data_IF_870097861975
#
_entry.id   IF_870097861975
#
_cell.length_a   1.000
_cell.length_b   1.000
_cell.length_c   1.000
_cell.angle_alpha   90.00
_cell.angle_beta   90.00
_cell.angle_gamma   90.00
#
_symmetry.space_group_name_H-M   'P 1'
#
loop_
_entity.id
_entity.type
_entity.pdbx_description
1 polymer ?
#
# COMPACT_ATOMS: atom_id res chain seq x y z
N UNK A 1 18.79 -19.39 -6.60
CA UNK A 1 18.66 -19.90 -5.51
C UNK A 1 16.40 -19.94 -5.15
N UNK A 2 15.92 -18.87 -5.11
CA UNK A 2 13.96 -18.72 -5.18
C UNK A 2 14.01 -19.29 -6.87
N UNK A 3 15.03 -18.71 -7.35
CA UNK A 3 14.13 -19.21 -9.74
C UNK A 3 14.66 -19.99 -9.33
N UNK A 4 15.99 -20.32 -9.09
CA UNK A 4 16.11 -22.20 -9.70
C UNK A 4 14.98 -23.22 -9.25
N UNK A 5 14.35 -23.03 -7.36
CA UNK A 5 13.43 -23.73 -7.29
C UNK A 5 12.00 -23.32 -7.75
N UNK A 6 11.85 -22.56 -8.90
CA UNK A 6 10.74 -22.34 -8.75
C UNK A 6 10.49 -23.13 -10.67
N UNK A 7 12.35 -23.06 -11.44
CA UNK A 7 11.94 -24.21 -12.73
C UNK A 7 11.71 -25.57 -11.68
N UNK A 8 11.70 -25.76 -10.66
CA UNK A 8 11.20 -27.34 -10.54
C UNK A 8 9.88 -27.32 -10.75
N UNK A 9 8.84 -26.83 -10.72
CA UNK A 9 7.41 -27.10 -11.03
C UNK A 9 6.73 -26.58 -12.59
N UNK A 10 5.89 -27.80 -12.82
CA UNK A 10 5.42 -27.71 -14.06
C UNK A 10 4.92 -26.44 -14.21
N UNK A 11 4.30 -25.75 -13.36
CA UNK A 11 4.15 -24.13 -14.06
C UNK A 11 3.99 -23.63 -12.40
N UNK A 12 4.11 -21.93 -12.86
CA UNK A 12 3.95 -21.15 -11.43
C UNK A 12 3.11 -19.97 -11.72
N UNK A 13 1.99 -19.94 -10.82
CA UNK A 13 1.07 -18.50 -10.92
C UNK A 13 1.47 -17.25 -10.34
N UNK A 14 1.51 -16.33 -10.74
CA UNK A 14 1.75 -14.81 -10.80
C UNK A 14 0.46 -14.46 -10.68
N UNK A 15 0.70 -12.96 -9.51
CA UNK A 15 -1.00 -12.08 -9.82
C UNK A 15 -0.87 -11.81 -10.93
N UNK A 16 0.52 -10.91 -11.37
CA UNK A 16 0.23 -9.95 -12.92
C UNK A 16 1.05 -10.36 -13.66
N UNK A 17 0.73 -9.94 -15.30
CA UNK A 17 1.55 -9.67 -16.20
C UNK A 17 3.06 -9.54 -15.92
N UNK A 18 3.51 -8.34 -15.68
CA UNK A 18 4.56 -8.12 -15.25
C UNK A 18 5.82 -8.82 -14.71
N UNK A 19 4.79 -9.41 -13.30
CA UNK A 19 5.82 -10.71 -12.81
C UNK A 19 5.66 -12.05 -13.44
N UNK A 20 4.84 -12.57 -14.27
CA UNK A 20 5.07 -12.99 -15.46
C UNK A 20 6.11 -12.92 -16.29
N UNK A 21 6.53 -11.82 -16.91
CA UNK A 21 7.85 -11.23 -17.94
C UNK A 21 8.99 -11.59 -17.15
N UNK A 22 8.84 -11.10 -15.62
CA UNK A 22 10.06 -11.03 -15.13
C UNK A 22 10.28 -12.72 -14.89
N UNK A 23 9.77 -13.23 -14.69
CA UNK A 23 10.20 -15.22 -14.39
C UNK A 23 10.39 -15.87 -15.94
N UNK A 24 9.80 -15.41 -17.02
CA UNK A 24 9.96 -15.92 -18.29
C UNK A 24 10.73 -15.75 -18.59
N UNK A 25 11.72 -14.38 -18.54
CA UNK A 25 13.19 -13.85 -18.34
C UNK A 25 13.99 -14.64 -18.11
N UNK A 26 13.85 -15.40 -17.09
CA UNK A 26 14.64 -16.27 -16.04
C UNK A 26 14.22 -18.05 -16.26
N UNK A 27 13.63 -18.17 -17.65
CA UNK A 27 13.08 -19.60 -17.77
C UNK A 27 12.32 -20.38 -16.62
N UNK A 28 11.72 -19.40 -15.50
CA UNK A 28 10.42 -20.13 -15.27
C UNK A 28 9.14 -19.87 -16.22
N UNK A 29 8.69 -21.49 -16.15
CA UNK A 29 7.23 -21.55 -16.78
C UNK A 29 6.17 -20.78 -16.18
N UNK A 30 5.38 -19.82 -16.24
CA UNK A 30 4.43 -19.09 -15.60
C UNK A 30 3.36 -18.53 -16.17
N UNK A 31 2.20 -18.54 -15.44
CA UNK A 31 1.25 -17.91 -16.04
C UNK A 31 0.42 -16.69 -15.24
N UNK A 32 0.30 -15.47 -15.35
CA UNK A 32 -0.77 -14.84 -14.46
C UNK A 32 -2.28 -15.06 -14.67
N UNK A 33 -2.34 -14.93 -13.57
CA UNK A 33 -4.37 -14.71 -13.16
C UNK A 33 -3.96 -13.13 -12.58
N UNK A 34 -4.38 -12.40 -13.61
CA UNK A 34 -4.60 -11.00 -13.07
C UNK A 34 -5.85 -10.90 -11.96
N UNK A 35 -6.04 -11.61 -10.84
CA UNK A 35 -6.96 -11.73 -10.08
C UNK A 35 -6.92 -12.13 -8.93
N UNK A 36 -6.65 -10.54 -8.47
CA UNK A 36 -6.78 -10.37 -7.22
C UNK A 36 -7.39 -9.14 -6.56
N UNK A 37 -8.28 -9.30 -5.50
CA UNK A 37 -9.48 -8.36 -5.37
C UNK A 37 -8.94 -8.43 -3.38
N UNK A 38 -8.80 -7.28 -2.47
CA UNK A 38 -8.76 -7.27 -1.33
C UNK A 38 -9.81 -7.73 -0.46
N UNK A 39 -10.18 -8.90 0.77
CA UNK A 39 -11.70 -9.10 1.63
C UNK A 39 -11.97 -7.36 1.44
N UNK A 40 -12.13 -6.81 1.55
CA UNK A 40 -12.25 -5.11 1.53
C UNK A 40 -12.80 -4.95 0.47
N UNK A 41 -12.46 -5.38 -0.79
CA UNK A 41 -13.35 -4.98 -1.87
C UNK A 41 -14.51 -6.25 -2.48
N UNK A 42 -14.20 -7.15 -1.98
CA UNK A 42 -14.83 -8.28 -2.08
C UNK A 42 -16.29 -8.38 -0.88
N UNK A 43 -16.02 -7.85 -0.05
CA UNK A 43 -17.05 -7.54 1.31
C UNK A 43 -18.07 -6.24 0.53
N UNK A 44 -17.54 -5.57 -0.16
CA UNK A 44 -18.34 -4.14 -0.39
C UNK A 44 -18.65 -3.14 0.62
N UNK A 45 -18.06 -2.97 1.49
CA UNK A 45 -18.75 -1.97 2.59
C UNK A 45 -19.26 -1.42 2.35
N UNK A 46 -20.52 -0.20 3.24
CA UNK A 46 -21.26 0.98 2.65
C UNK A 46 -19.93 2.11 2.94
N UNK A 47 -20.41 2.75 1.82
CA UNK A 47 -19.73 4.01 1.66
C UNK A 47 -20.01 4.84 2.76
N UNK A 48 -19.58 5.67 3.85
CA UNK A 48 -20.33 6.47 4.68
C UNK A 48 -19.27 7.84 4.26
N UNK A 49 -20.53 8.60 4.44
CA UNK A 49 -20.19 9.91 3.41
C UNK A 49 -19.30 10.70 4.93
N UNK A 50 -18.02 11.60 4.54
CA UNK A 50 -17.57 12.24 5.35
C UNK A 50 -18.04 13.40 5.75
N UNK A 51 -17.85 13.88 6.71
CA UNK A 51 -18.20 15.50 7.38
C UNK A 51 -16.81 15.51 7.99
N UNK A 52 -16.26 16.69 7.38
CA UNK A 52 -14.66 17.01 8.27
C UNK A 52 -14.03 18.50 7.29
N UNK A 53 -13.33 19.05 8.09
CA UNK A 53 -12.96 20.35 7.59
C UNK A 53 -12.26 20.47 7.14
N UNK A 54 -12.41 20.37 5.54
CA UNK A 54 -11.58 20.43 4.14
C UNK A 54 -10.13 20.86 4.07
N UNK A 55 -10.06 21.89 4.94
CA UNK A 55 -8.80 22.53 5.13
C UNK A 55 -7.81 21.61 6.15
N UNK A 56 -8.62 20.23 6.73
CA UNK A 56 -6.98 19.48 7.47
C UNK A 56 -7.11 17.95 6.47
N UNK A 57 -6.29 17.88 5.49
CA UNK A 57 -5.95 16.94 4.67
C UNK A 57 -5.37 15.70 5.74
N UNK A 58 -5.93 14.33 5.58
CA UNK A 58 -5.78 13.06 6.26
C UNK A 58 -5.33 12.10 4.99
N UNK A 59 -3.94 11.43 5.57
CA UNK A 59 -3.05 10.72 4.84
C UNK A 59 -3.32 8.93 5.87
N UNK A 60 -3.65 8.10 4.88
CA UNK A 60 -3.78 6.67 5.26
C UNK A 60 -2.92 5.56 4.84
N UNK A 61 -1.96 5.29 5.84
CA UNK A 61 -1.24 3.76 5.81
C UNK A 61 -2.14 2.45 6.00
N UNK A 62 -1.98 1.79 5.28
CA UNK A 62 -2.65 0.54 5.85
C UNK A 62 -1.56 -0.82 5.55
N UNK A 63 -1.43 -1.41 6.41
CA UNK A 63 -0.09 -2.67 6.19
C UNK A 63 0.17 -3.20 7.29
N UNK A 64 1.38 -4.10 7.30
CA UNK A 64 2.41 -4.38 8.14
C UNK A 64 3.58 -3.59 8.67
N UNK A 65 3.83 -3.59 9.28
CA UNK A 65 5.56 -2.67 9.52
C UNK A 65 6.35 -3.77 9.07
N UNK A 66 6.58 -4.04 8.55
CA UNK A 66 7.97 -4.60 8.05
C UNK A 66 9.16 -3.75 6.84
N UNK A 67 10.55 -4.05 7.34
CA UNK A 67 11.73 -3.81 6.48
C UNK A 67 11.12 -3.22 5.24
N UNK A 68 10.39 -3.93 4.29
CA UNK A 68 10.43 -3.85 2.93
C UNK A 68 8.93 -3.15 2.79
N UNK A 69 8.28 -2.67 3.45
CA UNK A 69 7.02 -1.90 3.80
C UNK A 69 7.60 -0.45 3.95
N UNK A 70 8.56 -0.67 5.14
CA UNK A 70 9.65 1.09 5.51
C UNK A 70 8.71 1.75 5.59
N UNK A 71 7.68 1.64 6.56
CA UNK A 71 6.60 2.20 7.51
C UNK A 71 7.44 3.22 8.25
N UNK A 72 8.57 2.87 9.03
CA UNK A 72 9.36 3.94 9.96
C UNK A 72 9.83 4.95 9.16
N UNK A 73 9.93 4.81 8.31
CA UNK A 73 11.02 6.24 7.24
C UNK A 73 9.27 7.22 6.83
N UNK A 74 8.34 6.24 6.51
CA UNK A 74 6.79 7.16 6.17
C UNK A 74 7.02 7.67 7.71
N UNK A 75 6.60 7.60 8.97
CA UNK A 75 6.49 8.23 9.81
C UNK A 75 7.18 9.11 10.07
N UNK A 76 8.61 8.92 10.10
CA UNK A 76 9.62 9.81 10.31
C UNK A 76 9.72 11.43 9.44
N UNK A 77 9.36 10.58 8.04
CA UNK A 77 9.32 11.73 7.05
C UNK A 77 8.21 12.71 7.88
N UNK A 78 6.79 12.37 7.61
CA UNK A 78 5.50 12.46 8.36
C UNK A 78 5.43 13.74 9.17
N UNK A 79 6.30 12.92 10.09
CA UNK A 79 7.13 13.79 11.26
C UNK A 79 7.32 15.10 11.48
N UNK A 80 7.89 15.33 10.54
CA UNK A 80 8.41 16.61 10.04
C UNK A 80 7.89 17.35 9.00
N UNK A 81 6.98 17.02 8.28
CA UNK A 81 6.21 17.56 7.06
C UNK A 81 4.89 17.77 7.85
N UNK A 82 4.29 17.52 8.94
CA UNK A 82 3.40 17.91 9.19
C UNK A 82 3.39 18.45 10.91
N UNK A 83 4.81 18.45 11.43
CA UNK A 83 5.35 19.66 12.61
C UNK A 83 3.89 20.62 12.89
N UNK A 84 3.70 21.43 12.06
CA UNK A 84 3.73 23.14 12.40
C UNK A 84 2.11 23.33 11.56
N UNK A 85 1.36 21.88 10.98
CA UNK A 85 -0.06 21.69 10.82
C UNK A 85 -1.16 21.10 11.12
N UNK A 86 -1.92 21.53 10.50
CA UNK A 86 -3.52 20.49 11.46
C UNK A 86 -3.44 19.14 10.91
N UNK A 87 -2.65 18.75 9.15
CA UNK A 87 -3.09 17.49 8.76
C UNK A 87 -2.41 16.54 9.19
N UNK A 88 -2.95 14.68 9.17
CA UNK A 88 -3.07 13.71 10.11
C UNK A 88 -2.88 12.94 9.18
N UNK A 89 -1.67 12.03 9.62
CA UNK A 89 -1.38 10.68 9.37
C UNK A 89 -2.15 9.79 9.66
N UNK A 90 -2.43 8.49 9.35
CA UNK A 90 -3.42 7.61 10.43
C UNK A 90 -2.36 6.15 9.77
N UNK A 91 -1.96 5.54 10.89
CA UNK A 91 -1.07 4.14 10.00
C UNK A 91 -1.59 3.26 11.42
N UNK A 92 -2.44 2.76 9.96
CA UNK A 92 -3.21 1.17 10.89
C UNK A 92 -1.90 -0.35 10.30
N UNK A 93 -1.44 -0.75 11.58
CA UNK A 93 -0.70 -1.69 11.15
C UNK A 93 -0.95 -2.69 12.62
N UNK A 94 0.05 -3.71 12.62
CA UNK A 94 -0.16 -4.97 13.34
C UNK A 94 1.16 -5.04 14.23
N UNK A 95 2.38 -3.88 13.83
CA UNK A 95 3.06 -3.68 14.33
C UNK A 95 3.83 -2.75 14.42
N UNK A 96 3.49 -1.80 15.74
CA UNK A 96 4.10 -0.55 16.50
C UNK A 96 5.62 0.08 16.19
N UNK A 97 6.15 -0.75 16.11
CA UNK A 97 7.69 -1.27 16.67
C UNK A 97 8.46 -0.05 15.88
N UNK A 98 9.46 0.65 16.39
CA UNK A 98 10.15 1.80 16.01
C UNK A 98 9.18 2.64 15.17
N UNK A 99 8.05 3.45 15.11
CA UNK A 99 7.65 4.34 14.71
C UNK A 99 7.83 5.23 14.80
N UNK A 100 7.88 6.85 14.85
CA UNK A 100 7.96 8.54 14.82
C UNK A 100 6.30 8.81 15.23
N UNK A 101 5.56 8.70 16.58
CA UNK A 101 4.60 8.79 16.87
C UNK A 101 5.00 10.68 17.43
N UNK A 102 3.96 11.51 16.87
CA UNK A 102 3.48 12.83 16.90
C UNK A 102 2.19 13.16 17.16
N UNK A 103 1.39 14.58 17.40
CA UNK A 103 0.39 14.73 17.63
C UNK A 103 -0.20 14.57 16.06
N UNK A 104 0.00 14.51 15.09
CA UNK A 104 0.01 14.59 13.80
C UNK A 104 -0.05 12.63 13.44
N UNK A 105 0.04 11.64 14.18
CA UNK A 105 0.36 11.06 13.58
C UNK A 105 -0.44 9.64 14.59
N UNK A 106 -1.40 9.26 13.83
CA UNK A 106 -2.52 8.42 15.01
C UNK A 106 -2.06 6.59 14.58
N UNK A 107 -1.62 5.75 15.46
CA UNK A 107 -1.29 4.71 15.18
C UNK A 107 -2.43 3.55 15.32
N UNK A 108 -3.26 2.84 14.91
CA UNK A 108 -3.80 1.38 15.09
C UNK A 108 -3.26 0.72 14.86
N UNK A 109 -3.20 0.03 16.25
CA UNK A 109 -2.96 -1.50 16.24
C UNK A 109 -4.01 -2.62 16.34
N UNK A 110 -5.15 -2.46 17.12
CA UNK A 110 -6.07 -3.20 17.43
C UNK A 110 -6.32 -4.15 15.86
N UNK A 111 -7.08 -5.12 15.93
CA UNK A 111 -7.87 -6.00 14.85
C UNK A 111 -9.08 -4.81 14.52
N UNK A 112 -9.60 -4.45 12.86
CA UNK A 112 -10.59 -3.88 13.06
C UNK A 112 -11.49 -4.61 12.01
N UNK A 113 -13.00 -4.51 12.27
CA UNK A 113 -13.67 -5.25 11.22
C UNK A 113 -13.25 -4.43 9.60
N UNK A 114 -14.04 -5.04 8.32
CA UNK A 114 -14.13 -4.22 7.15
C UNK A 114 -14.60 -2.79 7.10
N UNK A 115 -15.87 -2.92 7.70
CA UNK A 115 -16.65 -1.52 7.90
C UNK A 115 -15.82 -0.55 8.25
N UNK A 116 -14.86 -0.74 9.38
CA UNK A 116 -14.11 0.22 10.00
C UNK A 116 -13.15 0.95 9.31
N UNK A 117 -12.49 -0.36 8.41
CA UNK A 117 -11.67 -0.32 7.39
C UNK A 117 -11.75 0.75 6.28
N UNK A 118 -12.73 0.35 6.07
CA UNK A 118 -13.68 0.86 5.02
C UNK A 118 -14.12 2.91 5.51
N UNK A 119 -14.28 2.83 6.33
CA UNK A 119 -14.48 4.07 7.56
C UNK A 119 -13.23 4.84 7.06
N UNK A 120 -12.26 4.18 7.15
CA UNK A 120 -10.76 5.17 7.33
C UNK A 120 -10.45 5.83 5.80
N UNK A 121 -10.85 4.78 4.72
CA UNK A 121 -10.37 5.25 3.44
C UNK A 121 -11.33 6.14 3.05
N UNK A 122 -12.54 6.13 3.94
CA UNK A 122 -13.62 6.98 3.49
C UNK A 122 -12.60 8.53 3.97
N UNK A 123 -12.82 8.37 4.81
CA UNK A 123 -12.00 9.83 6.03
C UNK A 123 -11.04 9.99 4.98
N UNK A 124 -10.13 9.48 4.75
CA UNK A 124 -8.47 10.05 4.14
C UNK A 124 -8.54 10.46 2.59
N UNK A 125 -7.73 11.30 2.36
CA UNK A 125 -7.90 12.33 1.24
C UNK A 125 -6.89 11.49 -0.03
N UNK A 126 -5.93 11.26 0.82
CA UNK A 126 -4.43 10.10 0.35
C UNK A 126 -4.47 8.70 1.08
N UNK A 127 -4.35 7.55 0.34
CA UNK A 127 -3.40 6.43 0.91
C UNK A 127 -2.10 7.02 0.25
N UNK A 128 -0.77 6.48 1.66
CA UNK A 128 0.51 6.93 1.36
C UNK A 128 1.28 5.42 1.71
N UNK A 129 2.15 5.17 1.01
CA UNK A 129 3.33 4.42 1.17
C UNK A 129 4.74 4.82 0.88
N UNK A 130 5.93 4.16 1.40
CA UNK A 130 7.05 4.24 0.99
C UNK A 130 7.50 2.58 0.56
N UNK A 131 6.83 1.25 0.41
CA UNK A 131 7.13 0.18 0.47
C UNK A 131 8.53 0.16 -0.93
N UNK A 132 9.70 -0.61 -0.48
CA UNK A 132 10.14 -1.19 -1.29
C UNK A 132 9.79 -1.98 -2.55
N UNK A 133 9.14 -2.89 -2.21
CA UNK A 133 8.61 -3.86 -3.59
C UNK A 133 6.90 -3.98 -3.13
N UNK A 134 6.39 -4.25 -3.70
CA UNK A 134 4.79 -5.09 -3.75
C UNK A 134 4.85 -6.05 -4.57
N UNK A 135 4.66 -7.13 -4.41
CA UNK A 135 3.66 -8.75 -4.87
C UNK A 135 2.42 -8.01 -5.44
N UNK A 136 1.40 -7.71 -4.97
CA UNK A 136 0.04 -7.18 -5.17
C UNK A 136 -0.46 -5.61 -5.27
N UNK A 137 0.02 -5.28 -4.41
CA UNK A 137 -0.13 -4.02 -3.82
C UNK A 137 -1.58 -3.85 -3.21
N UNK A 138 -1.70 -4.34 -2.01
CA UNK A 138 -3.28 -4.29 -1.76
C UNK A 138 -3.81 -2.83 -1.15
N UNK A 139 -3.08 -1.99 -0.76
CA UNK A 139 -2.95 -0.28 -0.34
C UNK A 139 -3.81 0.04 -1.34
N UNK A 140 -2.84 -0.08 -2.52
CA UNK A 140 -3.01 0.77 -4.02
C UNK A 140 -4.58 0.38 -4.47
N UNK A 141 -4.88 -1.18 -4.77
CA UNK A 141 -6.15 -1.40 -4.96
C UNK A 141 -7.58 -1.04 -3.94
N UNK A 142 -6.78 -1.20 -2.70
CA UNK A 142 -7.90 -0.57 -1.91
C UNK A 142 -8.66 0.92 -1.69
N UNK A 143 -6.99 1.87 -2.28
CA UNK A 143 -7.46 3.03 -2.17
C UNK A 143 -7.63 3.30 -3.73
N UNK A 144 -7.50 2.64 -5.00
CA UNK A 144 -8.39 2.79 -6.31
C UNK A 144 -9.54 2.58 -5.87
N UNK A 145 -10.38 1.49 -5.42
CA UNK A 145 -11.56 1.20 -4.78
C UNK A 145 -12.31 2.56 -4.05
N UNK A 146 -11.59 2.73 -3.09
CA UNK A 146 -12.27 4.05 -2.83
C UNK A 146 -12.14 5.15 -3.16
N UNK A 147 -11.95 5.57 -4.57
CA UNK A 147 -11.47 6.67 -5.35
C UNK A 147 -10.68 8.08 -4.50
N UNK A 148 -9.50 7.19 -3.76
CA UNK A 148 -8.06 7.43 -3.42
C UNK A 148 -7.28 7.78 -3.93
N UNK A 149 -6.11 9.08 -4.31
CA UNK A 149 -5.10 9.02 -5.00
C UNK A 149 -3.88 8.91 -3.94
N UNK A 150 -2.98 7.78 -4.66
CA UNK A 150 -1.93 7.29 -3.97
C UNK A 150 -0.95 7.59 -3.79
N UNK A 151 0.02 7.97 -3.17
CA UNK A 151 1.60 8.46 -2.83
C UNK A 151 2.26 7.85 -2.84
N UNK A 152 2.81 7.25 -3.90
CA UNK A 152 3.94 5.93 -3.82
C UNK A 152 4.84 5.93 -4.75
N UNK A 153 6.28 5.39 -4.64
CA UNK A 153 7.12 4.73 -5.75
C UNK A 153 6.52 4.20 -6.94
N UNK A 154 6.59 5.01 -8.04
CA UNK A 154 6.07 4.18 -9.41
C UNK A 154 6.83 2.97 -9.71
N UNK A 155 5.89 1.59 -9.49
CA UNK A 155 6.30 0.27 -9.71
C UNK A 155 5.69 -0.57 -10.79
N UNK A 156 6.41 -0.92 -11.24
CA UNK A 156 5.60 -1.94 -12.63
C UNK A 156 4.23 -2.41 -12.25
N UNK A 157 4.22 -3.43 -11.51
CA UNK A 157 2.48 -3.46 -11.05
C UNK A 157 1.77 -3.04 -10.81
N UNK A 158 2.06 -0.92 -10.17
CA UNK A 158 1.07 -0.12 -10.12
C UNK A 158 0.50 0.26 -11.40
N UNK A 159 1.65 -0.24 -12.13
CA UNK A 159 1.07 0.60 -13.86
C UNK A 159 0.06 -0.31 -14.38
N UNK A 160 0.30 -1.72 -14.42
CA UNK A 160 -0.88 -2.14 -14.68
C UNK A 160 -2.05 -2.58 -13.89
N UNK A 161 -2.19 -2.17 -12.48
CA UNK A 161 -3.56 -2.20 -11.95
C UNK A 161 -4.21 -0.53 -12.47
N UNK A 162 -3.76 0.30 -13.37
CA UNK A 162 -4.59 1.31 -13.81
C UNK A 162 -4.82 2.42 -12.37
N UNK A 163 -4.13 2.40 -11.30
CA UNK A 163 -4.27 3.22 -10.08
C UNK A 163 -3.28 4.21 -10.50
N UNK A 164 -4.00 5.30 -10.07
CA UNK A 164 -3.81 6.68 -9.71
C UNK A 164 -2.87 7.08 -8.92
N UNK A 165 -1.61 7.27 -9.02
CA UNK A 165 -0.53 7.26 -8.21
C UNK A 165 0.22 8.62 -8.36
N UNK A 166 0.47 9.57 -7.30
CA UNK A 166 1.11 10.96 -7.23
C UNK A 166 2.78 9.81 -6.92
N UNK A 167 3.58 10.18 -7.77
CA UNK A 167 5.31 9.35 -7.48
C UNK A 167 5.87 10.09 -6.71
N UNK A 168 6.18 9.51 -5.74
CA UNK A 168 7.35 10.10 -5.07
C UNK A 168 9.11 9.76 -5.68
N UNK A 169 9.58 10.73 -6.00
CA UNK A 169 10.84 10.30 -6.54
C UNK A 169 11.90 9.27 -5.93
N UNK A 170 12.32 8.49 -6.08
CA UNK A 170 13.50 7.60 -5.61
C UNK A 170 14.66 7.21 -6.56
N UNK A 171 15.42 7.18 -5.78
CA UNK A 171 17.13 6.90 -6.29
C UNK A 171 16.83 5.12 -5.91
N UNK A 172 17.35 4.80 -7.13
CA UNK A 172 17.65 3.58 -7.14
C UNK A 172 18.98 3.11 -6.33
N UNK A 173 18.88 2.43 -5.15
CA UNK A 173 20.41 2.20 -4.65
C UNK A 173 20.85 0.78 -5.00
N UNK A 174 22.04 0.22 -5.60
CA UNK A 174 22.16 -1.21 -5.76
C UNK A 174 22.59 -1.58 -4.67
N UNK A 175 21.80 -2.55 -3.99
CA UNK A 175 22.27 -3.93 -2.94
C UNK A 175 23.28 -4.64 -3.05
#
# INVERSE_FOLDING_TARGET
EIIDKMKLFYEVIVPYDYLKDILLKHGVKCKALNYWTSSLIRSKPKVIHKTRDPSKLVFLYNGTNDIRKNVTTLTRIFANVLENTEHILIVKTNKPDNLTITKNIRVITERISDEQLASLFNLCDYCVTCTRGEGVGLLHLEGHYFNKPIISHEQGVFKQLGVDIIPLPYNEVDI
#
